data_IF_545929229846
#
_entry.id   IF_545929229846
#
_cell.length_a   1.000
_cell.length_b   1.000
_cell.length_c   1.000
_cell.angle_alpha   90.00
_cell.angle_beta   90.00
_cell.angle_gamma   90.00
#
_symmetry.space_group_name_H-M   'P 1'
#
loop_
_entity.id
_entity.type
_entity.pdbx_description
1 polymer ?
#
# COMPACT_ATOMS: atom_id res chain seq x y z
N UNK A 1 4.98 3.08 14.93
CA UNK A 1 4.32 2.62 13.72
C UNK A 1 3.96 1.18 13.57
N UNK A 2 2.88 0.84 13.08
CA UNK A 2 2.54 -0.87 12.77
C UNK A 2 2.45 -0.69 11.56
N UNK A 3 2.90 -1.39 10.67
CA UNK A 3 3.03 -1.86 9.15
C UNK A 3 1.34 -2.76 9.25
N UNK A 4 0.71 -2.29 8.62
CA UNK A 4 -1.19 -2.79 8.66
C UNK A 4 -1.72 -2.91 7.25
N UNK A 5 -1.95 -3.67 6.41
CA UNK A 5 -3.16 -3.53 5.44
C UNK A 5 -4.26 -3.37 5.11
N UNK A 6 -4.92 -3.48 6.41
CA UNK A 6 -6.33 -3.55 6.77
C UNK A 6 -6.33 -3.17 7.59
N UNK A 7 -7.25 -2.09 8.28
CA UNK A 7 -7.35 -1.44 9.07
C UNK A 7 -8.88 -0.97 9.25
N UNK A 8 -9.79 -1.39 10.24
CA UNK A 8 -11.31 -1.05 10.47
C UNK A 8 -11.42 0.46 11.27
N UNK A 9 -12.61 0.93 11.28
CA UNK A 9 -12.62 2.40 11.52
C UNK A 9 -12.46 2.47 13.35
N UNK A 10 -12.29 1.92 13.79
CA UNK A 10 -11.90 1.87 15.21
C UNK A 10 -10.23 2.00 15.39
N UNK A 11 -9.56 1.62 14.58
CA UNK A 11 -8.20 1.99 14.02
C UNK A 11 -7.25 0.47 14.41
N UNK A 12 -8.19 -0.85 14.44
CA UNK A 12 -7.66 -1.85 14.79
C UNK A 12 -7.34 -2.32 13.44
N UNK A 13 -5.44 -3.40 13.57
CA UNK A 13 -5.11 -3.52 12.45
C UNK A 13 -5.94 -5.11 12.03
N UNK A 14 -6.49 -5.55 11.37
CA UNK A 14 -7.35 -6.61 11.05
C UNK A 14 -5.98 -7.63 9.70
N UNK A 15 -5.31 -6.84 9.36
CA UNK A 15 -4.05 -7.87 8.57
C UNK A 15 -2.87 -7.02 9.06
N UNK A 16 -2.19 -7.38 9.86
CA UNK A 16 -0.86 -6.95 10.12
C UNK A 16 0.06 -7.60 9.24
N UNK A 17 1.05 -6.77 9.14
CA UNK A 17 2.26 -7.45 8.11
C UNK A 17 3.82 -7.33 8.58
N UNK A 18 4.49 -8.16 8.56
CA UNK A 18 5.57 -8.25 9.16
C UNK A 18 6.90 -7.62 8.19
N UNK A 19 8.51 -6.92 8.47
CA UNK A 19 9.06 -6.42 7.44
C UNK A 19 8.96 -7.01 6.50
N UNK A 20 9.47 -7.25 5.14
CA UNK A 20 9.87 -7.85 3.89
C UNK A 20 8.69 -8.51 3.48
N UNK A 21 7.44 -8.30 3.60
CA UNK A 21 6.32 -8.85 3.81
C UNK A 21 6.48 -9.64 1.93
N UNK A 22 5.74 -10.73 1.75
CA UNK A 22 5.43 -11.04 0.83
C UNK A 22 3.90 -11.32 0.05
N UNK A 23 3.74 -11.15 -0.96
CA UNK A 23 1.89 -11.12 -1.16
C UNK A 23 1.83 -11.92 -2.28
N UNK A 24 1.28 -13.22 -1.82
CA UNK A 24 0.79 -14.30 -2.42
C UNK A 24 -0.39 -14.16 -2.94
N UNK A 25 -0.63 -13.56 -4.52
CA UNK A 25 -1.77 -13.47 -5.54
C UNK A 25 -2.22 -14.71 -6.25
N UNK A 26 -3.27 -15.06 -5.69
CA UNK A 26 -4.41 -16.42 -6.80
C UNK A 26 -5.24 -15.57 -7.98
N UNK A 27 -4.70 -15.73 -9.30
CA UNK A 27 -5.78 -14.95 -9.96
C UNK A 27 -6.29 -16.31 -10.81
N UNK A 28 -7.69 -15.84 -11.52
CA UNK A 28 -8.37 -17.40 -11.97
C UNK A 28 -8.11 -16.68 -13.35
N UNK A 29 -8.24 -18.29 -13.91
CA UNK A 29 -7.50 -18.17 -15.27
C UNK A 29 -8.02 -17.47 -16.54
N UNK A 30 -9.64 -16.63 -16.16
CA UNK A 30 -9.69 -15.85 -17.35
C UNK A 30 -9.96 -14.23 -16.92
N UNK A 31 -9.08 -14.17 -15.65
CA UNK A 31 -8.38 -12.78 -15.51
C UNK A 31 -6.87 -12.66 -15.76
N UNK A 32 -6.20 -13.67 -15.88
CA UNK A 32 -4.43 -14.24 -16.89
C UNK A 32 -4.24 -12.33 -16.90
N UNK A 33 -3.41 -12.49 -16.34
CA UNK A 33 -2.87 -10.89 -16.92
C UNK A 33 -1.71 -11.31 -18.23
N UNK A 34 -1.59 -10.59 -19.49
CA UNK A 34 -0.62 -10.43 -20.30
C UNK A 34 0.40 -9.52 -20.17
N UNK A 35 -0.58 -7.79 -19.63
CA UNK A 35 0.21 -7.02 -19.33
C UNK A 35 0.37 -6.56 -17.99
N UNK A 36 1.63 -5.92 -17.33
CA UNK A 36 1.62 -5.00 -16.58
C UNK A 36 0.16 -3.84 -15.90
N UNK A 37 0.01 -3.06 -16.92
CA UNK A 37 -1.29 -2.82 -17.22
C UNK A 37 -2.57 -3.43 -16.52
N UNK A 38 -3.11 -4.96 -17.40
CA UNK A 38 -4.12 -5.31 -16.67
C UNK A 38 -3.82 -6.07 -15.33
N UNK A 39 -2.67 -6.41 -15.01
CA UNK A 39 -1.95 -7.07 -13.87
C UNK A 39 -2.50 -5.70 -12.71
N UNK A 40 -2.11 -4.52 -12.91
CA UNK A 40 -1.98 -3.77 -11.64
C UNK A 40 -3.63 -3.47 -11.74
N UNK A 41 -4.06 -3.31 -12.30
CA UNK A 41 -5.53 -3.34 -12.47
C UNK A 41 -6.40 -4.37 -11.49
N UNK A 42 -5.53 -5.57 -11.62
CA UNK A 42 -6.42 -6.56 -11.33
C UNK A 42 -5.98 -6.80 -9.40
N UNK A 43 -4.46 -6.16 -9.03
CA UNK A 43 -4.45 -5.55 -8.23
C UNK A 43 -4.99 -5.04 -7.10
N UNK A 44 -5.90 -3.84 -7.88
CA UNK A 44 -6.19 -2.47 -7.44
C UNK A 44 -7.84 -2.99 -7.61
N UNK A 45 -8.19 -3.69 -8.19
CA UNK A 45 -9.70 -3.82 -8.53
C UNK A 45 -10.42 -5.31 -7.52
N UNK A 46 -9.45 -6.22 -7.41
CA UNK A 46 -9.92 -7.75 -7.02
C UNK A 46 -8.78 -8.38 -5.97
N UNK A 47 -7.36 -8.05 -5.68
CA UNK A 47 -6.42 -8.58 -4.82
C UNK A 47 -6.66 -7.63 -3.25
N UNK A 48 -6.67 -5.97 -3.70
CA UNK A 48 -6.86 -4.96 -3.14
C UNK A 48 -5.75 -5.03 -2.05
N UNK A 49 -4.76 -5.54 -2.57
CA UNK A 49 -3.38 -5.37 -1.47
C UNK A 49 -3.07 -3.77 -1.09
N UNK A 50 -3.13 -3.69 0.16
CA UNK A 50 -2.92 -2.24 0.81
C UNK A 50 -1.65 -1.71 1.43
N UNK A 51 -0.72 -1.97 0.77
CA UNK A 51 0.39 -1.71 2.53
C UNK A 51 0.08 -0.33 2.60
N UNK A 52 -0.03 -0.18 3.97
CA UNK A 52 -0.17 0.51 5.06
C UNK A 52 0.40 0.70 6.50
N UNK A 53 -0.13 1.38 7.36
CA UNK A 53 0.50 1.96 8.67
C UNK A 53 -0.56 2.49 9.53
N UNK A 54 -0.24 1.87 10.38
CA UNK A 54 -1.39 2.53 11.59
C UNK A 54 -0.30 2.97 12.56
N UNK A 55 -0.60 4.47 13.38
CA UNK A 55 -0.19 5.01 14.27
C UNK A 55 -0.80 5.45 15.73
N UNK A 56 -0.61 4.94 16.54
CA UNK A 56 -1.54 4.73 17.64
C UNK A 56 -0.23 5.83 18.67
N UNK A 57 -1.42 6.23 19.38
CA UNK A 57 -1.17 7.81 20.54
C UNK A 57 -1.08 7.36 21.68
N UNK A 58 -0.30 7.27 22.55
CA UNK A 58 -0.20 6.89 24.08
C UNK A 58 -1.84 7.49 24.86
N UNK A 59 -2.81 8.72 24.19
CA UNK A 59 -4.05 9.04 24.83
C UNK A 59 -4.57 9.74 23.80
N UNK A 60 -6.18 10.06 24.04
CA UNK A 60 -7.05 10.90 23.05
C UNK A 60 -6.25 11.72 22.90
N UNK A 61 -6.39 12.19 21.62
CA UNK A 61 -6.12 13.44 20.58
C UNK A 61 -7.44 14.52 21.60
N UNK A 62 -6.78 15.23 21.39
CA UNK A 62 -7.29 16.49 22.09
C UNK A 62 -8.26 17.39 20.52
N UNK A 63 -9.81 17.71 20.30
CA UNK A 63 -10.37 18.50 19.29
C UNK A 63 -9.58 18.81 18.99
N UNK A 64 -8.11 20.01 19.53
CA UNK A 64 -7.52 20.92 18.94
C UNK A 64 -6.34 20.45 18.18
N UNK A 65 -5.69 19.30 18.60
CA UNK A 65 -4.87 18.23 18.21
C UNK A 65 -5.50 17.21 16.86
N UNK A 66 -6.59 16.89 17.06
CA UNK A 66 -7.01 16.77 15.89
C UNK A 66 -7.52 17.06 14.62
N UNK A 67 -7.83 18.53 14.94
CA UNK A 67 -7.93 19.59 13.53
C UNK A 67 -6.58 19.59 12.92
N UNK A 68 -5.64 19.94 13.62
CA UNK A 68 -3.98 20.30 13.31
C UNK A 68 -3.59 19.20 12.35
N UNK A 69 -4.40 18.28 12.99
CA UNK A 69 -3.41 16.96 11.79
C UNK A 69 -3.85 16.65 11.01
N UNK A 70 -5.50 16.92 11.20
CA UNK A 70 -6.15 16.94 9.63
C UNK A 70 -5.89 17.67 8.65
N UNK A 71 -5.57 19.30 8.81
CA UNK A 71 -4.68 20.28 8.57
C UNK A 71 -3.89 19.55 7.71
N UNK A 72 -2.87 19.10 8.22
CA UNK A 72 -1.60 19.21 7.96
C UNK A 72 -1.06 17.63 7.67
N UNK A 73 -1.86 16.46 8.09
CA UNK A 73 -1.16 15.54 7.51
C UNK A 73 -1.13 15.26 5.89
N UNK A 74 0.14 14.65 6.09
CA UNK A 74 0.46 14.25 4.82
C UNK A 74 1.21 13.12 4.30
N UNK A 75 1.12 11.96 3.91
CA UNK A 75 1.75 10.41 3.79
C UNK A 75 2.10 10.28 2.53
N UNK A 76 3.18 9.61 2.07
CA UNK A 76 3.59 8.96 0.96
C UNK A 76 4.16 7.85 1.11
N UNK A 77 4.08 7.22 0.06
CA UNK A 77 5.02 5.59 0.02
C UNK A 77 5.81 5.68 -1.64
N UNK A 78 7.25 5.38 -1.23
CA UNK A 78 7.90 5.38 -2.00
C UNK A 78 8.28 3.68 -2.48
N UNK A 79 8.11 3.59 -3.97
CA UNK A 79 8.17 1.63 -3.89
C UNK A 79 8.94 2.13 -5.18
N UNK A 80 10.13 1.42 -5.09
CA UNK A 80 11.77 1.38 -6.36
C UNK A 80 11.94 2.63 -6.60
N UNK A 81 12.10 3.67 -6.16
CA UNK A 81 11.61 5.28 -6.30
C UNK A 81 11.24 6.05 -6.95
N UNK A 82 9.78 5.25 -7.32
CA UNK A 82 8.93 6.19 -7.35
C UNK A 82 7.96 6.52 -6.22
N UNK A 83 7.32 8.00 -5.95
CA UNK A 83 7.17 8.02 -4.81
C UNK A 83 5.77 8.69 -5.06
N UNK A 84 4.82 8.13 -4.39
CA UNK A 84 3.22 8.63 -4.44
C UNK A 84 2.87 9.36 -2.82
N UNK A 85 1.77 9.81 -3.43
CA UNK A 85 0.91 10.29 -2.07
C UNK A 85 0.00 9.00 -1.79
N UNK A 86 0.13 8.88 -0.67
CA UNK A 86 -1.02 7.42 -0.20
C UNK A 86 -1.99 7.79 -0.21
N UNK A 87 -3.36 7.00 -0.68
CA UNK A 87 -4.46 6.73 -1.23
C UNK A 87 -5.16 7.12 -0.29
N UNK A 88 -4.82 6.89 1.20
CA UNK A 88 -5.58 6.10 2.31
C UNK A 88 -5.36 7.07 3.23
N UNK A 89 -6.20 8.00 4.22
CA UNK A 89 -6.24 8.56 5.37
C UNK A 89 -7.42 8.24 6.14
N UNK A 90 -7.37 7.59 7.19
CA UNK A 90 -8.27 7.52 8.36
C UNK A 90 -7.70 7.80 9.33
N UNK A 91 -8.58 8.38 10.54
CA UNK A 91 -7.64 8.85 11.92
C UNK A 91 -8.80 8.86 13.04
N UNK A 92 -8.87 8.68 13.64
CA UNK A 92 -9.55 8.12 15.33
C UNK A 92 -8.88 9.15 16.33
N UNK A 93 -9.48 8.72 17.52
CA UNK A 93 -9.45 9.55 18.78
C UNK A 93 -7.83 9.38 19.14
N UNK A 94 -7.16 8.31 18.81
CA UNK A 94 -5.61 7.89 19.83
C UNK A 94 -5.11 7.35 18.36
N UNK A 95 -5.51 7.62 17.01
CA UNK A 95 -4.91 6.85 15.83
C UNK A 95 -4.60 7.76 14.60
N UNK A 96 -4.04 7.34 13.44
CA UNK A 96 -3.80 7.23 12.25
C UNK A 96 -3.44 6.42 11.45
N UNK A 97 -4.24 6.39 10.29
CA UNK A 97 -4.07 5.37 9.49
C UNK A 97 -3.92 5.70 8.13
N UNK A 98 -2.82 5.46 6.89
CA UNK A 98 -3.01 5.59 6.07
C UNK A 98 -2.45 4.29 5.15
N UNK A 99 -2.59 4.27 4.00
CA UNK A 99 -2.56 2.74 3.01
C UNK A 99 -2.70 3.33 1.43
N UNK A 100 -1.82 2.99 0.60
CA UNK A 100 -2.08 2.71 -0.56
C UNK A 100 -2.43 1.61 -1.23
N UNK A 101 -2.74 1.15 -2.62
CA UNK A 101 -3.03 -0.02 -3.24
C UNK A 101 -2.05 -0.11 -3.96
N UNK A 102 -1.11 -1.05 -3.58
CA UNK A 102 -0.56 -1.48 -4.49
C UNK A 102 -0.56 -2.04 -6.09
N UNK A 103 -1.18 -1.95 -7.00
CA UNK A 103 -1.30 -2.08 -7.90
C UNK A 103 -1.72 -0.65 -8.85
N UNK A 104 -2.02 0.38 -7.58
CA UNK A 104 -1.91 1.68 -8.45
C UNK A 104 -0.14 2.35 -8.11
N UNK A 105 -0.07 2.04 -7.46
CA UNK A 105 1.73 2.46 -7.39
C UNK A 105 2.80 2.23 -8.56
N UNK A 106 2.53 0.27 -8.29
CA UNK A 106 3.10 -0.31 -9.56
C UNK A 106 2.34 0.33 -11.26
N UNK A 107 1.53 0.77 -11.38
CA UNK A 107 0.67 1.09 -12.40
C UNK A 107 1.83 2.33 -12.95
N UNK A 108 2.07 2.91 -11.89
CA UNK A 108 2.66 4.61 -12.15
C UNK A 108 3.78 4.64 -12.33
N UNK A 109 4.87 3.67 -11.58
CA UNK A 109 6.06 3.05 -12.02
C UNK A 109 6.30 2.63 -13.60
N UNK A 110 6.08 1.65 -13.44
CA UNK A 110 5.39 1.25 -15.06
C UNK A 110 5.61 1.76 -16.11
N UNK A 111 4.54 2.92 -15.64
CA UNK A 111 3.39 4.23 -16.67
C UNK A 111 5.05 4.87 -16.95
N UNK A 112 5.78 5.14 -15.96
CA UNK A 112 6.91 6.39 -16.15
C UNK A 112 8.34 5.74 -17.14
N UNK A 113 8.04 4.28 -16.69
CA UNK A 113 9.21 3.53 -17.60
C UNK A 113 8.69 3.03 -18.98
N UNK A 114 7.55 3.44 -19.46
CA UNK A 114 6.85 2.48 -20.93
C UNK A 114 6.91 1.43 -20.98
N UNK A 115 6.42 0.71 -19.82
CA UNK A 115 6.90 -0.68 -19.59
C UNK A 115 5.26 -1.27 -19.57
N UNK A 116 4.08 -0.57 -19.27
CA UNK A 116 2.50 -0.82 -19.32
C UNK A 116 2.44 -2.26 -20.28
N UNK A 117 2.33 -2.03 -21.28
CA UNK A 117 2.24 -3.15 -22.04
C UNK A 117 3.11 -4.15 -21.92
N UNK A 118 4.26 -4.28 -21.59
CA UNK A 118 4.97 -5.46 -21.08
C UNK A 118 4.62 -6.92 -20.37
N UNK A 119 4.87 -7.86 -20.13
CA UNK A 119 4.24 -8.94 -19.89
C UNK A 119 4.97 -9.14 -18.40
N UNK A 120 4.27 -8.79 -17.33
CA UNK A 120 4.34 -8.97 -15.99
C UNK A 120 5.30 -9.92 -15.57
N UNK A 121 6.75 -9.75 -15.46
CA UNK A 121 7.52 -10.79 -15.05
C UNK A 121 8.03 -10.12 -13.70
N UNK A 122 7.35 -10.44 -12.83
CA UNK A 122 7.21 -9.52 -11.39
C UNK A 122 8.77 -9.78 -11.08
N UNK A 123 10.21 -10.96 -11.21
CA UNK A 123 10.94 -10.63 -11.00
C UNK A 123 12.13 -9.60 -11.55
N UNK A 124 11.37 -8.69 -12.14
CA UNK A 124 11.57 -7.33 -13.20
C UNK A 124 11.64 -5.91 -12.18
N UNK A 125 10.81 -6.41 -10.78
CA UNK A 125 10.47 -5.35 -9.54
C UNK A 125 10.64 -5.60 -8.40
N UNK A 126 10.15 -6.94 -8.00
CA UNK A 126 9.94 -7.12 -6.94
C UNK A 126 11.73 -8.48 -6.51
N UNK A 127 12.24 -8.51 -5.22
CA UNK A 127 12.03 -7.37 -4.05
C UNK A 127 11.76 -6.11 -4.59
N UNK A 128 10.93 -5.68 -4.22
CA UNK A 128 11.07 -3.76 -4.27
C UNK A 128 10.99 -3.21 -3.07
N UNK A 129 12.17 -1.95 -3.39
CA UNK A 129 12.26 -1.77 -1.42
C UNK A 129 10.79 -0.27 -1.31
N UNK A 130 10.59 -0.52 -0.42
CA UNK A 130 9.51 0.48 0.12
C UNK A 130 10.07 1.05 1.33
N UNK A 131 9.23 2.81 1.33
CA UNK A 131 9.89 3.77 2.60
C UNK A 131 8.16 3.98 2.32
N UNK A 132 7.36 4.17 3.64
CA UNK A 132 6.62 5.39 4.00
C UNK A 132 7.09 6.10 4.80
N UNK A 133 6.56 7.59 4.71
CA UNK A 133 6.76 8.30 5.31
C UNK A 133 5.65 9.59 5.49
N UNK A 134 5.55 10.17 6.48
CA UNK A 134 4.40 10.69 7.20
C UNK A 134 4.65 11.97 7.76
N UNK A 135 4.53 13.03 7.71
CA UNK A 135 4.24 14.29 8.01
C UNK A 135 2.87 15.35 8.78
N UNK A 136 2.98 15.52 10.22
CA UNK A 136 2.04 16.55 10.20
C UNK A 136 2.48 17.45 11.02
N UNK A 137 1.69 19.01 11.27
CA UNK A 137 1.96 19.53 12.69
C UNK A 137 2.89 19.35 13.78
N UNK A 138 2.30 17.68 14.33
CA UNK A 138 2.29 17.46 15.70
C UNK A 138 3.68 16.40 15.57
N UNK A 139 3.71 15.53 14.31
CA UNK A 139 4.80 14.54 14.27
C UNK A 139 4.87 14.05 12.70
N UNK A 140 5.99 13.27 13.19
CA UNK A 140 6.47 12.94 11.66
C UNK A 140 7.22 11.58 12.32
N UNK A 141 7.45 10.85 10.46
CA UNK A 141 8.40 9.17 10.71
C UNK A 141 8.47 9.09 9.36
N UNK A 142 8.89 7.94 9.61
CA UNK A 142 9.45 6.89 8.28
C UNK A 142 9.72 5.54 8.52
N UNK A 143 9.15 4.54 7.93
CA UNK A 143 9.56 3.29 7.76
C UNK A 143 10.22 2.55 6.45
N UNK A 144 11.28 2.06 6.50
CA UNK A 144 12.09 1.10 5.29
C UNK A 144 11.55 -0.25 5.55
N UNK A 145 11.27 -0.89 4.29
CA UNK A 145 10.51 -2.56 3.95
C UNK A 145 10.94 -2.93 2.62
N UNK A 146 10.68 -3.92 2.34
CA UNK A 146 10.63 -4.47 1.19
C UNK A 146 9.21 -4.99 1.19
N UNK A 147 8.89 -4.54 -0.31
CA UNK A 147 7.53 -5.69 -0.41
C UNK A 147 8.02 -6.88 -1.83
N UNK A 148 7.84 -8.35 -1.28
CA UNK A 148 7.59 -9.34 -2.39
C UNK A 148 6.44 -9.54 -3.18
N UNK A 149 6.34 -9.93 -4.27
CA UNK A 149 5.19 -10.59 -4.80
C UNK A 149 5.17 -11.63 -6.17
N UNK A 150 4.75 -12.40 -5.64
CA UNK A 150 4.41 -13.54 -6.74
C UNK A 150 2.67 -13.72 -7.13
N UNK A 151 2.68 -14.50 -8.17
CA UNK A 151 1.37 -14.70 -8.61
C UNK A 151 1.23 -16.16 -9.10
N UNK A 152 0.11 -16.62 -8.91
CA UNK A 152 -0.75 -17.95 -9.71
C UNK A 152 -1.50 -18.14 -10.38
N UNK A 153 -1.64 -18.81 -10.90
CA UNK A 153 -2.19 -18.28 -11.80
C UNK A 153 -3.73 -19.44 -12.11
N UNK A 154 -4.97 -19.82 -11.61
CA UNK A 154 -5.73 -21.23 -11.37
C UNK A 154 -5.97 -21.52 -11.91
N UNK A 155 -6.35 -22.82 -12.41
CA UNK A 155 -6.86 -23.44 -13.36
C UNK A 155 -7.72 -23.32 -13.96
N UNK A 156 -8.69 -23.49 -15.20
CA UNK A 156 -9.87 -23.04 -15.78
C UNK A 156 -11.16 -23.85 -14.86
N UNK A 157 -11.95 -23.07 -14.61
CA UNK A 157 -13.42 -23.54 -13.90
C UNK A 157 -13.76 -24.95 -14.89
N UNK A 158 -14.23 -26.13 -14.61
CA UNK A 158 -14.80 -27.19 -15.09
C UNK A 158 -16.11 -26.51 -15.51
#
# INVERSE_FOLDING_TARGET
MILCDHFNRVGECLEPVERNHHYKIEIPNHKKPDTWEKFSNYLYFHARETPGFLIRFNRKLTPSESKMIKDSYYATMSFSGTVERMEGFEMGEDWVGSFQYLGSIIKEKLKKENRLSSFPYTNSIFPAEVEFRFNSSLFEGEEKTKINLSFIVLPPEK
#
